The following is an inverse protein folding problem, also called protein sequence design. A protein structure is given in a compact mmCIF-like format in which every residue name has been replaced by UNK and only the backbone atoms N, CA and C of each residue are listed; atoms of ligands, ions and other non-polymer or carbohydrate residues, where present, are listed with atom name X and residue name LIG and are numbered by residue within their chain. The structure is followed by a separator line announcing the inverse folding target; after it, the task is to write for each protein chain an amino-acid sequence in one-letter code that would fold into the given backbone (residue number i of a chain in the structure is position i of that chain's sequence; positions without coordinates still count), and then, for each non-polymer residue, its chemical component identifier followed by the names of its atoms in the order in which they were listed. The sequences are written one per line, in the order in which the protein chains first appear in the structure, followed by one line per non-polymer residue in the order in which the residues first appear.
data_IF_984851264579
#
_entry.id   IF_984851264579
#
_cell.length_a   1.000
_cell.length_b   1.000
_cell.length_c   1.000
_cell.angle_alpha   90.00
_cell.angle_beta   90.00
_cell.angle_gamma   90.00
#
_symmetry.space_group_name_H-M   'P 1'
#
loop_
_entity.id
_entity.type
_entity.pdbx_description
1 polymer ?
#
# COMPACT_ATOMS: atom_id res chain seq x y z
N UNK A 1 -4.31 -18.09 17.17
CA UNK A 1 -5.53 -17.78 16.46
C UNK A 1 -5.24 -18.64 15.36
N UNK A 2 -6.95 -19.56 14.54
CA UNK A 2 -6.46 -19.86 13.36
C UNK A 2 -7.02 -19.08 12.41
N UNK A 3 -6.80 -19.57 10.90
CA UNK A 3 -7.08 -18.47 10.10
C UNK A 3 -8.77 -17.67 10.21
N UNK A 4 -9.84 -19.10 10.22
CA UNK A 4 -11.15 -18.94 10.39
C UNK A 4 -11.44 -17.30 11.52
N UNK A 5 -10.87 -17.67 12.43
CA UNK A 5 -11.00 -16.32 13.55
C UNK A 5 -9.90 -15.13 13.32
N UNK A 6 -9.19 -15.52 12.67
CA UNK A 6 -8.56 -13.90 11.90
C UNK A 6 -9.59 -13.42 11.01
N UNK A 7 -9.82 -14.18 10.20
CA UNK A 7 -11.18 -13.87 9.21
C UNK A 7 -11.90 -13.16 9.64
N UNK A 8 -13.04 -13.75 10.69
CA UNK A 8 -13.65 -13.49 11.24
C UNK A 8 -13.39 -11.62 11.63
N UNK A 9 -12.58 -11.50 12.74
CA UNK A 9 -11.92 -10.02 13.13
C UNK A 9 -11.90 -9.20 11.86
N UNK A 10 -11.00 -9.92 10.77
CA UNK A 10 -11.02 -8.91 9.82
C UNK A 10 -12.30 -8.37 9.39
N UNK A 11 -13.12 -9.32 8.75
CA UNK A 11 -14.13 -8.79 8.78
C UNK A 11 -14.84 -8.23 9.85
N UNK A 12 -15.00 -7.93 10.85
CA UNK A 12 -15.63 -7.36 11.41
C UNK A 12 -15.03 -5.79 11.60
N UNK A 13 -13.43 -5.92 11.38
CA UNK A 13 -12.84 -4.40 11.01
C UNK A 13 -12.91 -3.79 9.88
N UNK A 14 -13.90 -3.90 8.84
CA UNK A 14 -13.90 -3.68 7.67
C UNK A 14 -13.25 -4.36 6.15
N UNK A 15 -12.82 -5.28 6.79
CA UNK A 15 -12.26 -6.00 5.22
C UNK A 15 -13.84 -6.60 4.39
N UNK A 16 -14.16 -6.30 3.21
CA UNK A 16 -15.07 -7.57 2.60
C UNK A 16 -14.60 -8.68 2.14
N UNK A 17 -15.58 -9.72 2.48
CA UNK A 17 -15.53 -10.48 1.19
C UNK A 17 -14.26 -10.75 0.11
N UNK A 18 -14.74 -9.89 -0.41
CA UNK A 18 -13.98 -9.61 -1.57
C UNK A 18 -12.06 -8.98 -1.45
N UNK A 19 -12.12 -8.75 -0.73
CA UNK A 19 -10.49 -8.05 0.71
C UNK A 19 -9.87 -9.40 0.60
N UNK A 20 -10.51 -10.79 1.49
CA UNK A 20 -10.14 -11.91 2.08
C UNK A 20 -9.73 -12.80 0.60
N UNK A 21 -10.80 -12.86 -0.05
CA UNK A 21 -10.55 -13.44 -1.36
C UNK A 21 -9.06 -13.46 -1.94
N UNK A 22 -8.93 -11.73 -2.25
CA UNK A 22 -7.43 -10.90 -2.60
C UNK A 22 -6.53 -11.84 -2.06
N UNK A 23 -6.59 -11.62 -0.60
CA UNK A 23 -5.42 -11.81 0.30
C UNK A 23 -4.97 -13.45 0.33
N UNK A 24 -6.27 -14.29 0.16
CA UNK A 24 -6.36 -16.02 0.02
C UNK A 24 -5.47 -15.84 -1.58
N UNK A 25 -5.50 -15.38 -2.23
CA UNK A 25 -5.04 -15.86 -3.97
C UNK A 25 -3.49 -14.92 -3.79
N UNK A 26 -3.41 -13.62 -3.37
CA UNK A 26 -1.93 -13.48 -2.90
C UNK A 26 -1.34 -14.47 -2.10
N UNK A 27 -1.69 -15.33 -1.32
CA UNK A 27 -1.23 -16.82 -0.18
C UNK A 27 -0.92 -17.13 -1.42
N UNK A 28 -1.52 -17.95 -2.20
CA UNK A 28 -1.74 -19.15 -3.03
C UNK A 28 -0.97 -18.70 -4.14
N UNK A 29 -0.47 -18.05 -4.63
CA UNK A 29 0.32 -17.05 -5.38
C UNK A 29 1.75 -17.23 -4.96
N UNK A 30 2.24 -16.67 -3.67
CA UNK A 30 3.32 -16.60 -3.30
C UNK A 30 3.52 -17.92 -3.24
N UNK A 31 3.04 -19.13 -3.25
CA UNK A 31 3.50 -20.44 -3.25
C UNK A 31 4.41 -20.93 -1.59
N UNK A 32 4.16 -19.79 -0.90
CA UNK A 32 4.77 -20.30 0.51
C UNK A 32 3.60 -21.14 1.72
N UNK A 33 3.40 -22.18 1.74
CA UNK A 33 2.13 -22.33 2.67
C UNK A 33 2.66 -21.98 4.03
N UNK A 34 3.61 -21.31 4.70
CA UNK A 34 3.06 -21.11 6.19
C UNK A 34 2.85 -19.70 6.02
N UNK A 35 2.33 -18.56 4.87
CA UNK A 35 1.56 -17.50 4.82
C UNK A 35 0.41 -17.44 5.27
N UNK A 36 0.08 -17.41 6.61
CA UNK A 36 -0.94 -17.41 7.12
C UNK A 36 -2.21 -15.73 7.00
N UNK A 37 -3.41 -15.73 6.90
CA UNK A 37 -4.17 -14.02 6.68
C UNK A 37 -3.23 -13.27 7.51
N UNK A 38 -2.71 -13.47 8.54
CA UNK A 38 -2.23 -12.56 9.35
C UNK A 38 -0.71 -12.48 9.38
N UNK A 39 -0.45 -12.69 9.05
CA UNK A 39 0.89 -13.00 8.66
C UNK A 39 1.44 -11.98 7.10
N UNK A 40 0.15 -11.95 6.38
CA UNK A 40 0.05 -11.22 5.05
C UNK A 40 -0.32 -10.23 5.31
N UNK A 41 -1.49 -9.70 6.82
CA UNK A 41 -1.72 -8.41 6.72
C UNK A 41 -0.54 -7.61 7.46
N UNK A 42 0.42 -8.15 8.19
CA UNK A 42 1.63 -7.94 8.50
C UNK A 42 2.80 -7.74 7.23
N UNK A 43 2.87 -7.89 6.25
CA UNK A 43 2.99 -7.68 5.32
C UNK A 43 2.78 -6.62 4.50
N UNK A 44 1.47 -6.59 4.48
CA UNK A 44 0.83 -5.71 3.62
C UNK A 44 0.65 -4.73 4.62
N UNK A 45 1.32 -4.41 5.41
CA UNK A 45 1.19 -2.98 6.49
C UNK A 45 2.81 -2.65 6.10
N UNK A 46 3.57 -3.77 6.76
CA UNK A 46 5.09 -3.32 5.96
C UNK A 46 5.10 -2.47 4.39
N UNK A 47 4.68 -2.82 3.36
CA UNK A 47 4.32 -2.84 2.24
C UNK A 47 3.24 -1.35 2.04
N UNK A 48 2.55 -1.14 3.10
CA UNK A 48 1.71 0.23 2.70
C UNK A 48 2.86 1.04 3.10
N UNK A 49 3.67 0.88 4.74
CA UNK A 49 4.48 1.82 4.72
C UNK A 49 5.63 2.29 3.96
N UNK A 50 6.49 1.29 3.32
CA UNK A 50 7.44 1.34 2.29
C UNK A 50 6.91 1.92 0.97
N UNK A 51 5.72 1.54 0.44
CA UNK A 51 5.13 2.55 -0.43
C UNK A 51 4.84 3.57 -0.37
N UNK A 52 4.72 4.40 1.05
CA UNK A 52 4.12 5.56 1.55
C UNK A 52 5.49 6.29 1.46
N UNK A 53 6.61 5.85 2.09
CA UNK A 53 7.73 6.44 2.11
C UNK A 53 8.39 6.42 0.52
N UNK A 54 8.67 5.56 -0.12
CA UNK A 54 9.31 5.95 -1.72
C UNK A 54 8.10 7.18 -2.29
N UNK A 55 6.71 7.51 -1.98
CA UNK A 55 5.77 8.05 -2.50
C UNK A 55 6.27 9.21 -1.93
N UNK A 56 6.58 9.30 -0.97
CA UNK A 56 6.92 10.80 -0.08
C UNK A 56 8.84 11.29 -1.07
N UNK A 57 9.35 10.38 -1.32
CA UNK A 57 10.35 10.85 -1.72
C UNK A 57 10.18 11.02 -3.08
N UNK A 58 9.43 10.73 -3.87
CA UNK A 58 9.02 11.12 -5.20
C UNK A 58 8.63 12.26 -5.34
N UNK A 59 7.37 12.87 -4.16
CA UNK A 59 6.86 13.76 -4.69
C UNK A 59 7.93 15.05 -3.65
N UNK A 60 8.87 14.85 -2.72
CA UNK A 60 9.71 15.71 -2.53
C UNK A 60 10.55 15.68 -3.65
N UNK A 61 11.15 15.00 -4.45
CA UNK A 61 12.01 15.27 -5.30
C UNK A 61 10.97 15.94 -6.58
N UNK A 62 10.25 15.96 -6.74
CA UNK A 62 9.41 16.80 -7.68
C UNK A 62 9.54 18.28 -7.24
N UNK A 63 9.19 18.48 -5.43
CA UNK A 63 8.71 19.56 -5.67
C UNK A 63 9.76 20.42 -5.81
N UNK A 64 11.14 20.06 -5.06
CA UNK A 64 12.51 20.51 -4.79
C UNK A 64 12.67 20.69 -6.55
N UNK A 65 12.47 19.55 -7.74
CA UNK A 65 13.28 20.06 -8.92
C UNK A 65 12.18 21.46 -9.53
N UNK A 66 10.60 21.31 -9.32
CA UNK A 66 10.03 22.66 -9.41
C UNK A 66 10.41 23.68 -9.26
N UNK A 67 10.89 23.98 -7.62
CA UNK A 67 10.95 25.12 -6.95
C UNK A 67 12.43 25.89 -7.44
N UNK A 68 13.21 24.78 -7.39
CA UNK A 68 14.86 25.02 -7.95
C UNK A 68 15.33 25.08 -9.33
N UNK A 69 14.51 23.90 -9.90
CA UNK A 69 15.16 23.94 -11.40
C UNK A 69 14.37 24.21 -12.68
N UNK A 70 12.92 24.20 -12.28
CA UNK A 70 12.01 24.11 -13.77
C UNK A 70 11.53 25.55 -13.31
N UNK A 71 12.56 25.94 -15.17
CA UNK A 71 11.89 27.43 -15.70
C UNK A 71 10.82 27.50 -15.93
N UNK A 72 10.15 29.00 -15.33
CA UNK A 72 8.66 29.57 -15.44
C UNK A 72 8.27 29.05 -17.04
N UNK A 73 8.54 28.06 -18.06
CA UNK A 73 8.67 27.26 -18.81
C UNK A 73 7.03 26.58 -18.75
N UNK A 74 5.92 26.51 -19.43
CA UNK A 74 4.95 25.84 -18.45
C UNK A 74 5.07 24.07 -19.53
N UNK A 75 5.54 23.81 -20.98
CA UNK A 75 6.34 22.80 -21.40
C UNK A 75 6.94 22.01 -20.19
N UNK A 76 8.02 22.57 -19.33
CA UNK A 76 8.99 21.29 -18.57
C UNK A 76 8.36 21.25 -17.57
N UNK A 77 7.40 21.95 -17.22
CA UNK A 77 6.50 21.75 -15.88
C UNK A 77 5.31 20.50 -16.34
N UNK A 78 5.08 20.62 -17.27
CA UNK A 78 4.16 19.82 -18.16
C UNK A 78 4.59 18.27 -17.65
N UNK A 79 5.83 18.26 -18.96
CA UNK A 79 6.76 17.02 -18.79
C UNK A 79 7.24 16.01 -17.38
N UNK A 80 7.48 17.24 -16.90
CA UNK A 80 8.12 17.06 -15.32
C UNK A 80 7.16 15.99 -14.83
N UNK A 81 5.74 16.83 -14.57
CA UNK A 81 4.13 16.45 -13.59
C UNK A 81 4.06 15.01 -14.61
N UNK A 82 4.05 14.13 -15.58
CA UNK A 82 3.63 13.43 -16.60
C UNK A 82 4.46 12.15 -16.30
N UNK A 83 6.02 12.25 -16.27
CA UNK A 83 6.75 11.27 -15.78
C UNK A 83 6.42 11.11 -14.16
N UNK A 84 6.38 12.63 -13.01
CA UNK A 84 6.08 11.97 -11.95
C UNK A 84 5.11 11.12 -11.78
N UNK A 85 3.75 11.23 -12.63
CA UNK A 85 2.41 10.59 -12.73
C UNK A 85 2.59 9.44 -13.25
N UNK A 86 3.42 9.33 -14.20
CA UNK A 86 4.05 7.87 -14.57
C UNK A 86 4.92 6.93 -13.60
N UNK A 87 5.43 7.78 -12.87
CA UNK A 87 6.55 7.08 -12.04
C UNK A 87 5.75 5.99 -10.36
N UNK A 88 4.87 7.53 -10.40
CA UNK A 88 3.92 6.32 -9.08
C UNK A 88 2.50 5.33 -9.59
N UNK A 89 2.04 5.45 -11.08
CA UNK A 89 1.56 4.09 -11.10
C UNK A 89 2.07 2.78 -10.77
N UNK A 90 2.92 2.43 -11.25
CA UNK A 90 3.45 1.27 -10.71
C UNK A 90 3.14 1.14 -9.02
N UNK A 91 3.46 1.96 -8.46
CA UNK A 91 3.56 2.06 -6.96
C UNK A 91 1.86 2.06 -6.43
N UNK A 92 1.14 2.42 -6.84
CA UNK A 92 -0.37 2.09 -7.23
C UNK A 92 -1.11 0.64 -7.66
N UNK A 93 -0.73 0.01 -8.59
CA UNK A 93 -0.98 -1.37 -9.10
C UNK A 93 0.24 -2.71 -8.49
N UNK A 94 1.22 -2.37 -8.07
CA UNK A 94 1.84 -3.30 -8.09
C UNK A 94 1.48 -3.66 -6.48
N UNK A 95 1.28 -3.09 -5.57
CA UNK A 95 1.01 -3.09 -4.38
C UNK A 95 -0.74 -2.89 -4.07
N UNK A 96 -1.59 -3.81 -4.02
CA UNK A 96 -2.61 -3.39 -3.41
C UNK A 96 -2.66 -2.60 -2.34
N UNK A 97 -2.86 -1.03 -2.57
CA UNK A 97 -2.75 -0.19 -1.58
C UNK A 97 -3.52 -0.18 -0.53
N UNK A 98 -4.72 -0.57 -1.41
CA UNK A 98 -6.00 -0.67 -0.16
C UNK A 98 -6.13 -1.52 0.78
N UNK A 99 -5.96 -2.91 0.18
CA UNK A 99 -5.36 -3.81 1.51
C UNK A 99 -4.50 -3.33 1.99
N UNK A 100 -3.29 -2.87 1.77
CA UNK A 100 -2.36 -2.26 2.42
C UNK A 100 -2.36 -1.38 4.17
N UNK A 101 -3.62 -0.20 3.49
CA UNK A 101 -4.15 0.69 4.46
C UNK A 101 -5.37 -0.32 5.05
N UNK A 102 -6.05 -0.90 4.38
CA UNK A 102 -6.84 -1.69 6.25
C UNK A 102 -6.13 -2.14 7.02
N UNK A 103 -5.46 -3.34 6.55
CA UNK A 103 -4.44 -3.57 7.41
C UNK A 103 -3.48 -2.78 8.34
N UNK A 104 -2.79 -1.90 7.89
CA UNK A 104 -2.32 -0.94 8.75
C UNK A 104 -3.15 -0.33 9.77
N UNK A 105 -4.80 0.31 9.26
CA UNK A 105 -5.36 0.73 10.23
C UNK A 105 -6.10 -0.29 11.42
N UNK A 106 -6.50 -1.46 10.80
CA UNK A 106 -6.62 -2.92 11.44
C UNK A 106 -5.69 -3.01 12.44
N UNK A 107 -4.19 -2.93 12.43
CA UNK A 107 -3.42 -3.09 13.30
C UNK A 107 -2.84 -2.15 13.96
N UNK A 108 -3.36 -0.42 13.78
CA UNK A 108 -3.39 0.17 14.57
C UNK A 108 -4.41 0.30 15.52
N UNK A 109 -5.35 0.18 15.57
CA UNK A 109 -6.54 0.06 16.03
C UNK A 109 -6.30 -0.99 17.25
N UNK A 110 -6.15 -2.62 17.00
CA UNK A 110 -5.67 -3.89 17.60
C UNK A 110 -4.53 -3.61 18.92
N UNK A 111 -3.86 -2.88 18.10
CA UNK A 111 -2.41 -2.07 18.76
C UNK A 111 -2.68 -1.10 20.01
N UNK A 112 -4.11 -0.39 20.23
CA UNK A 112 -4.72 0.23 21.10
C UNK A 112 -5.81 -0.22 22.00
N UNK A 113 -6.08 -1.45 21.73
CA UNK A 113 -7.38 -2.18 22.62
C UNK A 113 -6.51 -2.86 23.52
N UNK A 114 -5.35 -3.41 23.24
CA UNK A 114 -4.45 -4.41 24.22
C UNK A 114 -2.88 -3.44 25.17
#
# INVERSE_FOLDING_TARGET
MNDQEIEKELLENGFTQNDIAKMRNLISRGGNSEETLSRLTHSLKKAFLNGFFILAILISSFIINAIFNISNDGVEVLVHFILTVFFILPIYYLTPMNLAYKSYSYLKRKSKMG
#
